data_IF_354562496258
#
_entry.id   IF_354562496258
#
_cell.length_a   1.000
_cell.length_b   1.000
_cell.length_c   1.000
_cell.angle_alpha   90.00
_cell.angle_beta   90.00
_cell.angle_gamma   90.00
#
_symmetry.space_group_name_H-M   'P 1'
#
loop_
_entity.id
_entity.type
_entity.pdbx_description
1 polymer ?
#
# COMPACT_ATOMS: atom_id res chain seq x y z
N UNK A 1 11.20 2.28 16.14
CA UNK A 1 10.09 1.18 15.65
C UNK A 1 9.66 1.53 14.22
N UNK A 2 10.77 0.72 13.00
CA UNK A 2 9.96 1.46 11.52
C UNK A 2 8.56 1.03 11.80
N UNK A 3 7.51 1.22 11.58
CA UNK A 3 6.32 1.38 10.81
C UNK A 3 6.36 0.63 9.54
N UNK A 4 5.81 -0.70 9.78
CA UNK A 4 5.18 -1.49 8.58
C UNK A 4 4.21 -1.09 7.50
N UNK A 5 4.70 -0.20 6.37
CA UNK A 5 4.01 -0.28 5.33
C UNK A 5 2.84 -1.50 5.32
N UNK A 6 2.45 -2.46 5.59
CA UNK A 6 1.75 -3.36 6.24
C UNK A 6 1.67 -3.56 7.58
N UNK A 7 0.85 -2.68 8.10
CA UNK A 7 -0.06 -2.95 9.80
C UNK A 7 -1.02 -4.24 9.59
N UNK A 8 -1.09 -4.70 11.22
CA UNK A 8 -1.94 -5.82 11.07
C UNK A 8 -3.49 -4.99 10.70
N UNK A 9 -3.92 -3.98 10.74
CA UNK A 9 -5.19 -3.65 10.68
C UNK A 9 -5.61 -3.65 9.17
N UNK A 10 -4.79 -3.44 8.00
CA UNK A 10 -5.00 -3.25 6.35
C UNK A 10 -5.40 -4.81 6.63
N UNK A 11 -4.81 -5.79 6.75
CA UNK A 11 -5.50 -6.73 6.58
C UNK A 11 -6.93 -7.44 6.96
N UNK A 12 -7.31 -7.70 7.77
CA UNK A 12 -8.62 -7.26 8.97
C UNK A 12 -9.64 -6.32 8.40
N UNK A 13 -9.46 -5.15 7.94
CA UNK A 13 -10.14 -4.02 6.91
C UNK A 13 -10.99 -4.54 5.95
N UNK A 14 -9.54 -4.73 4.81
CA UNK A 14 -9.81 -5.22 3.44
C UNK A 14 -10.38 -6.22 2.80
N UNK A 15 -10.31 -7.29 4.32
CA UNK A 15 -10.59 -8.17 3.42
C UNK A 15 -12.03 -9.01 4.53
N UNK A 16 -11.99 -8.06 5.17
CA UNK A 16 -13.56 -8.25 5.87
C UNK A 16 -14.95 -8.42 4.91
N UNK A 17 -15.96 -9.14 4.73
CA UNK A 17 -16.73 -9.19 4.21
C UNK A 17 -17.91 -8.64 4.12
N UNK A 18 -18.25 -8.17 5.83
CA UNK A 18 -18.78 -7.63 7.19
C UNK A 18 -18.45 -6.32 6.96
N UNK A 19 -17.56 -5.28 6.21
CA UNK A 19 -16.62 -4.11 6.34
C UNK A 19 -17.18 -3.56 5.30
N UNK A 20 -18.44 -2.50 4.93
CA UNK A 20 -18.80 -2.08 4.01
C UNK A 20 -17.56 -1.49 3.08
N UNK A 21 -18.08 -0.98 1.98
CA UNK A 21 -17.06 -0.34 0.69
C UNK A 21 -16.28 0.78 1.23
N UNK A 22 -17.19 1.98 2.06
CA UNK A 22 -16.76 2.86 2.42
C UNK A 22 -15.47 3.36 3.15
N UNK A 23 -15.48 2.45 4.48
CA UNK A 23 -13.77 1.94 4.80
C UNK A 23 -12.96 1.47 4.72
N UNK A 24 -13.49 0.65 3.56
CA UNK A 24 -12.22 -0.13 2.73
C UNK A 24 -11.47 1.05 1.78
N UNK A 25 -12.55 1.81 1.06
CA UNK A 25 -12.28 2.92 0.03
C UNK A 25 -11.24 4.12 1.04
N UNK A 26 -11.78 4.35 2.12
CA UNK A 26 -10.97 5.18 3.31
C UNK A 26 -9.43 4.81 3.47
N UNK A 27 -9.39 4.11 3.55
CA UNK A 27 -8.16 2.78 4.16
C UNK A 27 -7.35 3.15 2.70
N UNK A 28 -7.90 2.50 1.19
CA UNK A 28 -6.91 2.50 0.41
C UNK A 28 -6.38 4.13 0.20
N UNK A 29 -7.00 5.25 0.13
CA UNK A 29 -7.42 6.42 0.11
C UNK A 29 -5.55 6.65 0.85
N UNK A 30 -5.74 6.79 2.09
CA UNK A 30 -5.18 6.78 3.65
C UNK A 30 -3.96 6.35 3.08
N UNK A 31 -3.48 5.08 2.29
CA UNK A 31 -2.81 4.40 1.99
C UNK A 31 -1.77 5.14 0.96
N UNK A 32 -2.59 5.12 -0.35
CA UNK A 32 -2.04 6.17 -1.48
C UNK A 32 -1.60 7.45 -1.13
N UNK A 33 -2.04 8.20 -0.02
CA UNK A 33 -1.29 9.12 0.52
C UNK A 33 -0.37 9.22 1.00
N UNK A 34 -0.15 8.38 1.83
CA UNK A 34 1.21 7.81 2.94
C UNK A 34 2.46 7.74 1.52
N UNK A 35 1.83 7.00 0.73
CA UNK A 35 2.70 6.39 -0.41
C UNK A 35 3.57 7.40 -1.31
N UNK A 36 2.11 8.22 -1.89
CA UNK A 36 2.62 9.73 -2.38
C UNK A 36 3.66 10.87 -1.45
N UNK A 37 3.46 10.46 -0.40
CA UNK A 37 4.50 11.68 0.57
C UNK A 37 5.81 11.10 0.54
N UNK A 38 5.83 9.72 0.75
CA UNK A 38 7.20 9.08 0.46
C UNK A 38 7.80 9.13 -1.13
N UNK A 39 6.98 9.31 -1.80
CA UNK A 39 7.78 9.73 -3.52
C UNK A 39 8.16 10.90 -3.34
N UNK A 40 7.44 12.12 -2.54
CA UNK A 40 7.99 13.24 -2.78
C UNK A 40 9.05 13.79 -2.00
N UNK A 41 9.93 12.48 -1.12
CA UNK A 41 10.86 12.91 -0.16
C UNK A 41 12.31 12.59 -1.17
N UNK A 42 13.21 13.76 -1.17
CA UNK A 42 13.85 13.33 -1.70
C UNK A 42 15.16 12.04 -2.12
N UNK A 43 15.33 12.06 -0.83
CA UNK A 43 15.91 11.24 -0.09
C UNK A 43 15.41 9.41 -0.98
N UNK A 44 14.44 9.36 -1.57
CA UNK A 44 13.88 8.35 -1.91
C UNK A 44 14.73 7.58 -2.74
N UNK A 45 14.98 6.45 -2.88
CA UNK A 45 15.66 6.10 -3.98
C UNK A 45 14.56 5.90 -5.67
N UNK A 46 15.25 6.50 -7.21
CA UNK A 46 14.25 6.44 -7.90
C UNK A 46 13.96 5.08 -8.49
N UNK A 47 14.37 4.17 -7.47
CA UNK A 47 13.66 2.61 -7.96
C UNK A 47 12.59 2.03 -6.87
N UNK A 48 12.85 2.90 -5.51
CA UNK A 48 11.26 3.00 -4.48
C UNK A 48 10.52 3.82 -5.42
N UNK A 49 10.44 4.92 -5.66
CA UNK A 49 9.52 6.10 -6.48
C UNK A 49 8.81 5.32 -7.61
N UNK A 50 9.30 4.53 -7.95
CA UNK A 50 8.99 3.89 -9.20
C UNK A 50 8.15 2.73 -8.67
N UNK A 51 8.22 1.99 -7.66
CA UNK A 51 8.01 0.87 -7.05
C UNK A 51 6.28 1.46 -6.75
N UNK A 52 6.48 2.96 -5.70
CA UNK A 52 5.30 3.90 -4.83
C UNK A 52 4.67 4.14 -6.03
N UNK A 53 4.99 4.46 -7.28
CA UNK A 53 4.04 4.72 -8.34
C UNK A 53 3.18 3.32 -9.14
N UNK A 54 3.74 2.32 -8.96
CA UNK A 54 2.75 0.67 -9.46
C UNK A 54 1.88 0.73 -7.95
N UNK A 55 2.44 0.58 -6.88
CA UNK A 55 1.23 0.55 -5.67
C UNK A 55 0.18 1.81 -5.97
N UNK A 56 0.62 2.71 -5.80
CA UNK A 56 -1.03 3.82 -5.93
C UNK A 56 -1.50 3.47 -7.31
N UNK A 57 -1.23 2.48 -8.37
CA UNK A 57 -1.98 2.04 -8.92
C UNK A 57 -2.80 1.18 -8.97
N UNK A 58 -1.97 0.05 -8.26
CA UNK A 58 -2.95 -0.54 -7.56
C UNK A 58 -3.77 -1.04 -6.49
N UNK A 59 -3.49 0.33 -5.97
CA UNK A 59 -4.23 0.06 -4.47
C UNK A 59 -5.62 1.06 -5.75
N UNK A 60 -5.55 1.93 -6.76
CA UNK A 60 -6.74 2.60 -7.36
C UNK A 60 -7.30 1.36 -8.18
N UNK A 61 -6.85 0.71 -8.70
CA UNK A 61 -7.32 -0.94 -9.37
C UNK A 61 -8.09 -1.86 -8.02
N UNK A 62 -7.41 -1.95 -6.91
CA UNK A 62 -8.34 -2.40 -5.67
C UNK A 62 -9.44 -1.75 -5.30
N UNK A 63 -9.64 -0.70 -5.33
CA UNK A 63 -11.02 0.53 -5.31
C UNK A 63 -11.79 0.44 -6.01
N UNK A 64 -11.14 0.01 -7.25
CA UNK A 64 -11.93 0.01 -8.37
C UNK A 64 -13.36 -1.28 -8.76
N UNK A 65 -13.64 -1.75 -7.39
CA UNK A 65 -14.22 -3.25 -7.37
C UNK A 65 -14.14 -3.61 -8.73
N UNK A 66 -12.60 -4.79 -8.18
CA UNK A 66 -12.33 -6.31 -8.67
C UNK A 66 -13.41 -7.28 -7.56
N UNK A 67 -13.88 -8.36 -8.54
CA UNK A 67 -14.64 -9.36 -8.28
C UNK A 67 -13.80 -9.91 -6.83
N UNK A 68 -14.47 -10.86 -5.81
CA UNK A 68 -13.78 -11.22 -4.59
C UNK A 68 -12.20 -12.06 -4.89
N UNK A 69 -12.69 -12.73 -6.11
CA UNK A 69 -11.13 -13.46 -6.43
C UNK A 69 -10.37 -12.61 -7.25
N UNK A 70 -10.63 -12.15 -7.72
CA UNK A 70 -9.78 -10.82 -8.00
C UNK A 70 -9.16 -10.17 -7.30
N UNK A 71 -10.01 -9.56 -6.58
CA UNK A 71 -9.49 -8.85 -5.35
C UNK A 71 -8.76 -9.00 -4.57
N UNK A 72 -8.82 -10.52 -3.90
CA UNK A 72 -7.13 -11.33 -3.12
C UNK A 72 -6.61 -11.38 -3.63
N UNK A 73 -5.92 -11.68 -5.34
CA UNK A 73 -4.84 -11.89 -6.13
C UNK A 73 -4.50 -10.46 -6.20
N UNK A 74 -5.07 -9.11 -6.46
CA UNK A 74 -4.39 -8.05 -6.65
C UNK A 74 -4.41 -7.60 -4.89
N UNK A 75 -5.11 -7.70 -3.87
CA UNK A 75 -4.65 -7.57 -2.29
C UNK A 75 -2.94 -8.44 -2.21
N UNK A 76 -2.98 -9.69 -2.57
CA UNK A 76 -1.96 -10.48 -2.33
C UNK A 76 -0.49 -9.47 -3.37
N UNK A 77 -0.60 -8.97 -4.66
CA UNK A 77 0.50 -7.95 -5.33
C UNK A 77 0.85 -7.09 -4.63
N UNK A 78 -0.11 -6.74 -3.91
CA UNK A 78 0.25 -5.35 -3.79
C UNK A 78 0.63 -5.26 -2.17
N UNK A 79 0.28 -6.14 -1.70
CA UNK A 79 1.13 -6.61 0.15
C UNK A 79 2.14 -7.27 -0.27
N UNK A 80 2.48 -7.84 -1.39
CA UNK A 80 4.21 -8.06 -1.43
C UNK A 80 4.72 -6.36 -1.85
N UNK A 81 4.49 -6.17 -3.24
CA UNK A 81 4.86 -4.47 -3.23
C UNK A 81 5.14 -3.66 -2.37
N UNK A 82 4.47 -3.38 -1.63
CA UNK A 82 4.63 -3.01 -0.44
C UNK A 82 5.39 -3.19 1.02
N UNK A 83 5.42 -4.44 0.59
CA UNK A 83 6.93 -4.89 1.65
C UNK A 83 8.04 -4.85 0.96
N UNK A 84 8.36 -4.90 -0.56
CA UNK A 84 9.73 -4.70 -1.03
C UNK A 84 10.04 -3.32 -0.79
N UNK A 85 8.86 -2.32 -1.10
CA UNK A 85 8.85 -0.87 -0.66
C UNK A 85 9.55 -0.92 0.70
N UNK A 86 8.94 -1.14 1.59
CA UNK A 86 9.14 -0.80 3.02
C UNK A 86 10.64 -1.46 3.11
N UNK A 87 11.37 -2.73 2.43
CA UNK A 87 12.65 -3.08 2.28
C UNK A 87 13.36 -2.47 2.25
N UNK A 88 12.99 -2.01 1.13
CA UNK A 88 14.40 -1.06 0.12
C UNK A 88 14.00 0.48 0.64
N UNK A 89 12.97 1.17 1.51
CA UNK A 89 13.52 2.37 2.18
C UNK A 89 14.23 1.98 3.73
N UNK A 90 14.10 1.04 4.41
CA UNK A 90 14.79 0.43 5.60
C UNK A 90 16.29 0.39 4.87
N UNK A 91 16.83 -0.04 3.98
CA UNK A 91 18.24 -0.20 3.39
C UNK A 91 18.90 0.88 3.17
N UNK A 92 17.67 1.81 2.64
CA UNK A 92 18.24 3.02 2.35
C UNK A 92 18.14 4.34 3.72
N UNK A 93 17.66 3.26 4.62
CA UNK A 93 18.26 4.43 5.94
C UNK A 93 16.83 5.57 6.40
N UNK A 94 15.73 5.12 5.44
CA UNK A 94 14.32 6.15 5.43
C UNK A 94 13.60 5.79 6.21
N UNK A 95 12.86 6.31 7.51
CA UNK A 95 12.09 6.13 7.90
C UNK A 95 10.90 6.38 7.30
N UNK A 96 9.82 5.48 8.04
CA UNK A 96 8.73 5.00 7.08
C UNK A 96 7.86 5.88 8.75
N UNK A 97 7.24 7.21 8.57
CA UNK A 97 6.10 7.78 9.49
C UNK A 97 4.71 7.36 8.86
#
# INVERSE_FOLDING_TARGET
MTQSLIDGDWRKLLVDDNVSEEPKHQVIDAKRRQLQELKTRPEAPVQVRRLIIAACDGLERLKGHVGAEEFYVYYGRLTDLLRVIGKELEVSGIAVD
#
